data_IF_359887073796
#
_entry.id   IF_359887073796
#
_cell.length_a   1.000
_cell.length_b   1.000
_cell.length_c   1.000
_cell.angle_alpha   90.00
_cell.angle_beta   90.00
_cell.angle_gamma   90.00
#
_symmetry.space_group_name_H-M   'P 1'
#
loop_
_entity.id
_entity.type
_entity.pdbx_description
1 polymer ?
#
# COMPACT_ATOMS: atom_id res chain seq x y z
N UNK A 1 -10.83 34.36 11.42
CA UNK A 1 -11.63 32.71 10.43
C UNK A 1 -11.17 31.63 11.64
N UNK A 2 -11.99 30.73 11.64
CA UNK A 2 -11.09 29.74 12.51
C UNK A 2 -9.95 28.79 11.12
N UNK A 3 -9.18 28.39 11.78
CA UNK A 3 -8.03 27.99 10.97
C UNK A 3 -8.51 26.40 10.66
N UNK A 4 -8.69 25.83 9.41
CA UNK A 4 -9.50 24.77 9.24
C UNK A 4 -8.03 24.09 8.94
N UNK A 5 -8.23 22.42 9.93
CA UNK A 5 -7.41 21.23 9.85
C UNK A 5 -7.17 20.58 8.45
N UNK A 6 -5.36 20.59 8.53
CA UNK A 6 -5.35 19.78 7.22
C UNK A 6 -5.22 18.70 7.45
N UNK A 7 -6.37 18.07 6.68
CA UNK A 7 -6.79 16.44 6.69
C UNK A 7 -5.62 15.43 6.40
N UNK A 8 -5.49 13.86 6.72
CA UNK A 8 -4.46 13.03 5.83
C UNK A 8 -5.61 12.85 4.34
N UNK A 9 -6.42 13.01 4.36
CA UNK A 9 -7.13 11.96 2.92
C UNK A 9 -8.33 12.64 3.22
N UNK A 10 -9.05 13.64 1.90
CA UNK A 10 -10.19 13.32 1.59
C UNK A 10 -10.73 12.62 0.71
N UNK A 11 -12.01 12.75 0.68
CA UNK A 11 -12.77 12.36 -0.99
C UNK A 11 -14.19 13.21 -1.26
N UNK A 12 -13.81 13.01 -2.56
CA UNK A 12 -15.40 13.98 -2.90
C UNK A 12 -15.69 13.13 -4.17
N UNK A 13 -17.18 13.17 -4.09
CA UNK A 13 -18.00 12.70 -4.57
C UNK A 13 -18.58 13.49 -5.85
N UNK A 14 -17.69 13.54 -7.04
CA UNK A 14 -18.34 14.45 -8.14
C UNK A 14 -19.82 14.12 -8.93
N UNK A 15 -19.69 14.65 -10.40
CA UNK A 15 -20.78 14.31 -10.79
C UNK A 15 -20.80 12.96 -11.42
N UNK A 16 -19.48 12.38 -12.34
CA UNK A 16 -19.65 10.79 -12.92
C UNK A 16 -19.67 9.71 -11.79
N UNK A 17 -19.21 10.31 -10.32
CA UNK A 17 -19.57 9.43 -9.37
C UNK A 17 -21.08 9.06 -9.38
N UNK A 18 -21.64 10.45 -8.90
CA UNK A 18 -22.80 10.28 -8.79
C UNK A 18 -23.89 9.88 -9.81
N UNK A 19 -23.60 10.37 -11.36
CA UNK A 19 -24.32 9.23 -12.03
C UNK A 19 -24.36 8.23 -12.04
N UNK A 20 -23.01 7.49 -11.87
CA UNK A 20 -23.28 5.97 -11.61
C UNK A 20 -23.61 5.34 -10.72
N UNK A 21 -23.47 6.22 -9.42
CA UNK A 21 -24.83 5.25 -8.11
C UNK A 21 -25.94 5.46 -8.26
N UNK A 22 -26.57 7.19 -9.03
CA UNK A 22 -27.62 6.84 -9.77
C UNK A 22 -28.18 5.54 -10.51
N UNK A 23 -27.26 5.30 -11.92
CA UNK A 23 -28.03 4.19 -12.61
C UNK A 23 -27.34 3.21 -11.87
N UNK A 24 -27.35 2.90 -10.66
CA UNK A 24 -27.02 1.53 -9.48
C UNK A 24 -28.55 1.47 -9.09
N UNK A 25 -29.14 2.62 -8.86
CA UNK A 25 -30.46 2.82 -8.09
C UNK A 25 -31.68 2.82 -8.75
N UNK A 26 -31.38 3.52 -10.06
CA UNK A 26 -31.93 3.17 -11.12
C UNK A 26 -32.75 1.89 -11.68
N UNK A 27 -31.43 1.02 -11.68
CA UNK A 27 -31.63 -0.33 -12.41
C UNK A 27 -31.92 -1.50 -11.19
N UNK A 28 -32.02 -0.79 -9.88
CA UNK A 28 -31.43 -1.80 -8.77
C UNK A 28 -30.66 -2.98 -8.63
N UNK A 29 -28.94 -2.31 -9.46
CA UNK A 29 -28.18 -3.32 -9.35
C UNK A 29 -27.03 -2.87 -8.35
N UNK A 30 -27.12 -3.22 -7.06
CA UNK A 30 -26.17 -2.78 -6.08
C UNK A 30 -24.60 -3.70 -5.91
N UNK A 31 -24.88 -4.91 -6.40
CA UNK A 31 -23.96 -5.57 -6.00
C UNK A 31 -23.12 -5.88 -7.18
N UNK A 32 -21.52 -6.61 -7.15
CA UNK A 32 -21.43 -6.80 -8.06
C UNK A 32 -21.13 -7.00 -9.69
N UNK A 33 -21.12 -6.05 -10.39
CA UNK A 33 -21.85 -5.87 -12.09
C UNK A 33 -20.95 -4.80 -12.78
N UNK A 34 -21.69 -3.95 -13.25
CA UNK A 34 -21.53 -3.48 -14.70
C UNK A 34 -20.39 -2.64 -14.50
N UNK A 35 -20.47 -1.61 -13.39
CA UNK A 35 -19.38 -0.85 -12.89
C UNK A 35 -18.22 -1.36 -12.03
N UNK A 36 -18.31 -2.52 -11.47
CA UNK A 36 -17.06 -3.39 -11.24
C UNK A 36 -15.94 -3.60 -12.51
N UNK A 37 -17.08 -4.59 -13.37
CA UNK A 37 -16.08 -4.92 -14.52
C UNK A 37 -15.39 -3.48 -15.50
N UNK A 38 -16.45 -2.63 -15.52
CA UNK A 38 -15.38 -1.21 -16.11
C UNK A 38 -14.79 -0.44 -15.55
N UNK A 39 -14.59 -0.76 -14.24
CA UNK A 39 -13.25 -0.21 -13.13
C UNK A 39 -12.15 -1.75 -13.47
N UNK A 40 -12.67 -2.82 -13.83
CA UNK A 40 -11.27 -3.21 -13.61
C UNK A 40 -10.81 -3.21 -15.21
N UNK A 41 -11.60 -2.56 -16.17
CA UNK A 41 -10.85 -2.43 -17.33
C UNK A 41 -9.94 -1.17 -17.65
N UNK A 42 -10.72 -0.03 -16.80
CA UNK A 42 -9.89 1.09 -16.65
C UNK A 42 -9.01 0.62 -16.31
N UNK A 43 -8.67 0.32 -14.70
CA UNK A 43 -7.44 0.17 -13.86
C UNK A 43 -6.21 -0.53 -14.56
N UNK A 44 -7.03 -1.86 -15.39
CA UNK A 44 -5.70 -2.50 -15.96
C UNK A 44 -4.98 -1.50 -17.24
N UNK A 45 -5.55 -0.62 -17.81
CA UNK A 45 -5.15 0.04 -18.53
C UNK A 45 -4.29 1.11 -18.05
N UNK A 46 -4.93 1.51 -16.90
CA UNK A 46 -3.79 2.36 -15.89
C UNK A 46 -2.73 1.94 -15.45
N UNK A 47 -2.63 1.00 -14.83
CA UNK A 47 -1.60 -0.11 -14.37
C UNK A 47 -0.34 -0.97 -15.68
N UNK A 48 -1.16 -0.52 -16.56
CA UNK A 48 -0.32 -1.11 -17.93
C UNK A 48 -0.44 -2.91 -17.96
N UNK A 49 -1.61 -3.23 -17.28
CA UNK A 49 -1.45 -4.93 -17.15
C UNK A 49 -2.54 -4.95 -18.37
N UNK A 50 -2.60 -6.74 -18.53
CA UNK A 50 -3.46 -7.29 -19.33
C UNK A 50 -4.99 -7.50 -18.32
N UNK A 51 -5.13 -7.79 -16.93
CA UNK A 51 -6.20 -7.89 -15.81
C UNK A 51 -5.96 -6.92 -14.94
N UNK A 52 -7.13 -6.76 -14.73
CA UNK A 52 -7.35 -6.57 -13.08
C UNK A 52 -8.59 -6.98 -12.72
N UNK A 53 -8.65 -7.67 -11.12
CA UNK A 53 -9.64 -7.61 -10.51
C UNK A 53 -10.14 -7.12 -8.78
N UNK A 54 -11.41 -6.49 -9.36
CA UNK A 54 -11.82 -5.96 -8.06
C UNK A 54 -12.17 -6.71 -7.13
N UNK A 55 -11.76 -6.25 -5.82
CA UNK A 55 -11.96 -6.55 -4.55
C UNK A 55 -12.25 -6.01 -3.65
N UNK A 56 -12.92 -6.17 -2.37
CA UNK A 56 -13.59 -5.37 -1.24
C UNK A 56 -12.61 -4.49 -0.65
N UNK A 57 -11.65 -4.95 -0.36
CA UNK A 57 -10.43 -4.10 0.07
C UNK A 57 -9.11 -4.39 -0.49
N UNK A 58 -8.01 -3.84 -0.06
CA UNK A 58 -6.53 -4.21 0.16
C UNK A 58 -5.89 -5.38 0.60
N UNK A 59 -6.80 -5.16 2.10
CA UNK A 59 -6.75 -6.24 2.96
C UNK A 59 -7.31 -7.94 2.20
N UNK A 60 -8.57 -7.94 1.50
CA UNK A 60 -9.02 -8.83 1.07
C UNK A 60 -8.32 -9.49 -0.33
N UNK A 61 -7.70 -8.89 -1.27
CA UNK A 61 -6.36 -8.72 -2.33
C UNK A 61 -5.21 -9.31 -2.09
N UNK A 62 -4.78 -9.01 -0.53
CA UNK A 62 -3.46 -9.50 -0.08
C UNK A 62 -3.99 -10.81 0.16
N UNK A 63 -5.08 -11.03 0.86
CA UNK A 63 -5.69 -12.54 1.41
C UNK A 63 -5.77 -13.10 0.67
N UNK A 64 -6.47 -12.63 -0.60
CA UNK A 64 -6.90 -13.79 -1.79
C UNK A 64 -5.43 -14.09 -2.63
N UNK A 65 -4.49 -13.02 -2.78
CA UNK A 65 -3.05 -13.38 -2.98
C UNK A 65 -2.52 -14.77 -2.22
N UNK A 66 -2.63 -14.49 -0.88
CA UNK A 66 -2.04 -15.68 0.02
C UNK A 66 -2.65 -16.66 -0.21
N UNK A 67 -4.13 -16.87 -0.57
CA UNK A 67 -4.90 -18.02 -0.47
C UNK A 67 -4.45 -18.58 -2.04
N UNK A 68 -4.08 -17.92 -2.87
CA UNK A 68 -3.77 -18.46 -4.06
C UNK A 68 -2.25 -19.05 -4.34
N UNK A 69 -1.08 -18.85 -3.68
CA UNK A 69 -0.39 -19.22 -3.10
C UNK A 69 -0.01 -20.93 -3.29
N UNK A 70 -1.49 -21.22 -2.82
CA UNK A 70 -1.13 -22.78 -2.60
C UNK A 70 -1.18 -23.56 -3.96
N UNK A 71 -1.82 -22.64 -4.95
CA UNK A 71 -2.36 -23.25 -6.33
C UNK A 71 -1.08 -22.76 -7.46
N UNK A 72 0.04 -21.22 -6.74
CA UNK A 72 1.37 -21.31 -7.65
C UNK A 72 2.21 -21.11 -7.24
N UNK A 73 2.63 -21.08 -5.80
CA UNK A 73 3.80 -21.21 -5.39
C UNK A 73 5.03 -22.20 -5.92
N UNK A 74 6.25 -22.46 -6.35
CA UNK A 74 6.88 -23.39 -6.99
C UNK A 74 7.09 -24.29 -6.22
N UNK A 75 7.17 -24.24 -4.69
CA UNK A 75 7.25 -25.06 -3.84
C UNK A 75 5.78 -25.61 -2.94
N UNK A 76 5.85 -26.64 -2.37
CA UNK A 76 4.80 -27.28 -1.38
C UNK A 76 4.38 -26.09 -0.39
N UNK A 77 3.14 -25.70 -0.35
CA UNK A 77 2.30 -24.41 0.56
C UNK A 77 1.72 -25.59 1.59
N UNK A 78 1.89 -25.52 2.79
CA UNK A 78 1.24 -26.19 4.13
C UNK A 78 0.90 -25.43 4.84
N UNK A 79 -0.27 -25.24 5.30
CA UNK A 79 -1.13 -24.29 5.51
C UNK A 79 -0.28 -24.48 7.40
N UNK A 80 -0.29 -23.10 8.01
CA UNK A 80 0.14 -23.04 9.52
C UNK A 80 1.91 -23.46 9.81
N UNK A 81 2.63 -23.78 8.42
CA UNK A 81 3.71 -24.10 8.75
C UNK A 81 4.72 -23.21 7.24
N UNK A 82 3.95 -22.78 5.78
CA UNK A 82 4.99 -22.48 5.03
C UNK A 82 4.80 -20.94 5.57
N UNK A 83 5.61 -19.58 4.97
CA UNK A 83 5.99 -18.84 5.61
C UNK A 83 5.86 -17.87 4.05
N UNK A 84 5.44 -16.35 4.12
CA UNK A 84 5.86 -15.64 3.47
C UNK A 84 6.47 -14.33 4.29
N UNK A 85 8.10 -13.64 3.25
CA UNK A 85 8.40 -12.78 4.01
C UNK A 85 7.88 -11.54 3.52
N UNK A 86 8.22 -10.65 4.55
CA UNK A 86 7.53 -9.26 4.47
C UNK A 86 8.16 -8.28 5.31
N UNK A 87 7.76 -7.08 5.64
CA UNK A 87 8.81 -5.86 6.27
C UNK A 87 8.17 -5.65 7.68
N UNK A 88 8.94 -5.80 8.69
CA UNK A 88 8.86 -5.80 9.89
C UNK A 88 7.69 -4.51 10.38
N UNK A 89 7.93 -3.61 9.53
CA UNK A 89 6.70 -2.18 9.22
C UNK A 89 6.44 -2.41 8.09
N UNK A 90 5.07 -1.56 8.84
CA UNK A 90 3.70 -1.05 7.71
C UNK A 90 2.40 -1.07 8.12
N UNK A 91 1.43 -1.27 7.19
CA UNK A 91 0.21 -1.68 7.79
C UNK A 91 -0.08 -3.10 8.01
N UNK A 92 -0.66 -3.03 9.17
CA UNK A 92 -0.95 -4.74 9.55
C UNK A 92 -1.81 -5.65 8.45
N UNK A 93 -2.27 -5.38 7.56
CA UNK A 93 -3.32 -5.76 6.59
C UNK A 93 -1.68 -6.64 6.19
N UNK A 94 -1.08 -6.26 5.54
CA UNK A 94 0.23 -7.03 4.98
C UNK A 94 0.61 -8.12 5.72
N UNK A 95 0.53 -8.01 7.07
CA UNK A 95 1.11 -9.88 7.93
C UNK A 95 -0.51 -10.05 8.07
N UNK A 96 -1.31 -9.40 8.54
CA UNK A 96 -2.48 -9.97 9.13
C UNK A 96 -3.20 -10.63 7.79
N UNK A 97 -2.88 -10.74 7.00
CA UNK A 97 -3.34 -11.37 5.27
C UNK A 97 -3.18 -12.47 4.84
N UNK A 98 -1.44 -13.06 5.53
CA UNK A 98 -0.77 -14.06 5.44
C UNK A 98 -1.25 -14.75 6.44
N UNK A 99 -1.43 -14.64 7.49
CA UNK A 99 -2.31 -15.46 8.57
C UNK A 99 -3.68 -15.27 8.24
N UNK A 100 -4.15 -14.68 7.91
CA UNK A 100 -6.40 -15.29 7.24
C UNK A 100 -5.70 -16.47 5.70
N UNK A 101 -4.78 -16.05 5.09
CA UNK A 101 -4.67 -17.38 3.91
C UNK A 101 -3.99 -18.30 5.16
N UNK A 102 -3.67 -18.43 5.69
CA UNK A 102 -3.17 -19.54 6.44
C UNK A 102 -1.97 -20.01 6.56
N UNK A 103 -0.40 -19.04 6.25
CA UNK A 103 0.34 -19.33 6.21
C UNK A 103 0.89 -18.26 7.73
N UNK A 104 2.24 -17.83 7.71
CA UNK A 104 3.19 -17.39 8.90
C UNK A 104 3.63 -16.36 7.70
N UNK A 105 3.78 -15.38 8.48
CA UNK A 105 5.06 -14.03 7.92
C UNK A 105 5.83 -14.22 8.51
N UNK A 106 6.95 -13.62 7.59
CA UNK A 106 8.39 -13.56 8.38
C UNK A 106 8.77 -12.44 7.84
N UNK A 107 9.23 -11.95 8.71
CA UNK A 107 9.60 -10.29 8.91
C UNK A 107 11.50 -10.51 8.72
N UNK A 108 10.87 -9.09 7.66
CA UNK A 108 12.70 -8.10 7.93
C UNK A 108 12.23 -7.15 7.88
N UNK A 109 13.73 -6.99 8.89
CA UNK A 109 13.48 -5.56 8.90
C UNK A 109 14.05 -4.21 8.11
N UNK A 110 13.62 -2.94 7.89
CA UNK A 110 13.36 -2.36 7.31
C UNK A 110 14.77 -1.35 6.51
N UNK A 111 14.57 -0.70 5.77
CA UNK A 111 15.28 1.14 5.70
C UNK A 111 15.09 2.19 5.99
N UNK A 112 15.28 2.78 7.13
CA UNK A 112 15.01 3.97 7.74
C UNK A 112 14.68 5.14 6.77
N UNK A 113 15.87 5.34 5.63
CA UNK A 113 15.45 6.01 4.53
C UNK A 113 14.07 5.86 3.79
N UNK A 114 13.79 5.09 3.41
CA UNK A 114 12.33 4.47 2.52
C UNK A 114 11.16 3.45 3.53
N UNK A 115 11.49 3.43 4.59
CA UNK A 115 10.61 2.22 5.26
C UNK A 115 9.98 1.21 4.65
N UNK A 116 11.00 1.11 3.60
CA UNK A 116 10.86 -0.18 2.83
C UNK A 116 11.57 -1.43 3.38
N UNK A 117 10.90 -2.81 2.84
CA UNK A 117 12.46 -3.78 3.80
C UNK A 117 13.68 -3.64 2.76
N UNK A 118 14.28 -3.83 3.86
CA UNK A 118 15.67 -4.63 3.57
C UNK A 118 16.13 -5.27 2.57
N UNK A 119 16.25 -5.05 1.81
CA UNK A 119 16.45 -6.17 0.99
C UNK A 119 17.91 -7.40 0.62
N UNK A 120 18.83 -6.38 1.53
CA UNK A 120 20.04 -6.98 2.41
C UNK A 120 19.82 -8.19 2.77
N UNK A 121 18.74 -8.04 3.65
CA UNK A 121 18.47 -9.16 4.73
C UNK A 121 17.66 -9.93 4.17
N UNK A 122 17.04 -10.17 2.94
CA UNK A 122 15.91 -10.46 2.63
C UNK A 122 16.50 -12.36 2.51
N UNK A 123 17.77 -12.64 2.09
CA UNK A 123 18.27 -14.00 2.13
C UNK A 123 18.44 -14.80 2.91
N UNK A 124 18.90 -13.57 4.06
CA UNK A 124 19.20 -14.76 5.41
C UNK A 124 18.47 -15.13 6.26
N UNK A 125 16.91 -14.14 5.80
CA UNK A 125 15.54 -14.68 5.85
C UNK A 125 15.14 -16.20 5.39
N UNK A 126 15.05 -16.44 4.23
CA UNK A 126 15.02 -17.87 3.52
C UNK A 126 15.20 -18.72 4.18
N UNK A 127 14.23 -19.42 4.40
CA UNK A 127 14.50 -21.10 4.88
C UNK A 127 13.44 -22.05 3.87
N UNK A 128 13.76 -23.25 4.02
CA UNK A 128 12.58 -24.01 3.39
C UNK A 128 11.49 -23.95 3.48
N UNK A 129 10.98 -23.31 4.20
CA UNK A 129 9.45 -22.94 4.42
C UNK A 129 8.87 -22.16 3.39
N UNK A 130 9.64 -21.18 3.00
CA UNK A 130 9.52 -19.55 2.59
C UNK A 130 9.25 -20.18 1.31
N UNK A 131 7.95 -19.36 0.60
CA UNK A 131 7.27 -19.63 -0.65
C UNK A 131 7.05 -18.41 -1.27
N UNK A 132 7.47 -17.05 -1.02
CA UNK A 132 6.62 -15.85 -1.27
C UNK A 132 7.57 -14.89 -0.88
N UNK A 133 7.95 -13.76 -1.57
CA UNK A 133 8.06 -12.38 -0.97
C UNK A 133 6.63 -11.36 -1.20
N UNK A 134 6.37 -10.62 -0.13
CA UNK A 134 5.93 -9.58 -0.09
C UNK A 134 6.05 -7.87 0.09
N UNK A 135 6.32 -7.61 -1.24
CA UNK A 135 7.14 -5.75 -0.65
C UNK A 135 5.76 -5.29 -0.92
N UNK A 136 5.57 -4.29 0.32
CA UNK A 136 5.09 -3.09 0.62
C UNK A 136 5.93 -2.12 0.07
N UNK A 137 5.24 -1.14 -1.01
CA UNK A 137 6.00 0.21 -1.09
C UNK A 137 5.29 1.11 -0.32
N UNK A 138 6.21 1.45 0.61
CA UNK A 138 5.74 2.73 1.30
C UNK A 138 6.12 3.90 1.05
N UNK A 139 4.93 5.22 1.55
CA UNK A 139 4.48 6.27 1.52
C UNK A 139 5.10 6.74 -0.54
N UNK A 140 4.75 5.99 -1.07
CA UNK A 140 4.46 5.76 -2.53
C UNK A 140 5.59 5.92 -3.22
N UNK A 141 7.00 5.22 -2.33
CA UNK A 141 7.88 4.78 -2.84
C UNK A 141 8.24 3.35 -2.68
N UNK A 142 8.28 2.68 -4.17
CA UNK A 142 8.39 1.09 -3.99
C UNK A 142 9.54 0.83 -3.46
N UNK A 143 9.41 -0.49 -3.32
CA UNK A 143 10.55 -1.07 -3.10
C UNK A 143 11.86 -1.67 -3.80
N UNK A 144 12.52 -1.99 -3.50
CA UNK A 144 14.08 -1.99 -4.44
C UNK A 144 13.62 -3.44 -5.08
N UNK A 145 12.48 -3.58 -5.92
CA UNK A 145 11.93 -4.88 -6.45
C UNK A 145 12.81 -5.47 -7.61
N UNK A 146 13.91 -4.43 -7.86
CA UNK A 146 14.91 -5.21 -9.28
C UNK A 146 15.95 -6.43 -8.48
N UNK A 147 16.08 -5.93 -6.99
CA UNK A 147 16.87 -7.13 -5.78
C UNK A 147 16.25 -7.91 -5.71
N UNK A 148 14.98 -7.21 -5.16
CA UNK A 148 13.86 -8.37 -4.62
C UNK A 148 13.24 -9.40 -5.24
N UNK A 149 13.46 -8.93 -6.87
CA UNK A 149 13.27 -10.26 -7.75
C UNK A 149 14.22 -11.09 -8.13
N UNK A 150 15.30 -10.73 -8.17
CA UNK A 150 16.93 -11.34 -8.11
C UNK A 150 16.87 -12.40 -7.36
N UNK A 151 16.28 -12.07 -5.56
CA UNK A 151 16.32 -12.57 -4.72
C UNK A 151 15.01 -14.06 -4.88
N UNK A 152 14.18 -13.46 -5.29
CA UNK A 152 13.18 -14.69 -5.70
C UNK A 152 13.56 -15.50 -6.51
N UNK A 153 13.68 -14.82 -7.96
CA UNK A 153 14.17 -15.95 -9.03
C UNK A 153 15.46 -17.09 -8.86
N UNK A 154 16.19 -16.78 -7.42
CA UNK A 154 17.20 -17.60 -7.45
C UNK A 154 16.95 -18.48 -6.23
N UNK A 155 15.93 -18.22 -5.22
CA UNK A 155 15.24 -19.30 -4.24
C UNK A 155 14.04 -19.74 -5.04
N UNK A 156 13.78 -19.31 -6.17
CA UNK A 156 12.32 -19.92 -6.48
C UNK A 156 11.20 -19.94 -5.81
N UNK A 157 11.15 -18.77 -5.65
CA UNK A 157 10.30 -17.85 -4.73
C UNK A 157 8.97 -16.90 -5.39
N UNK A 158 7.71 -17.04 -5.42
CA UNK A 158 6.58 -16.24 -5.69
C UNK A 158 6.83 -14.43 -4.94
N UNK A 159 7.27 -13.36 -6.06
CA UNK A 159 7.18 -12.10 -5.70
C UNK A 159 6.20 -11.42 -6.19
N UNK A 160 5.41 -10.78 -4.77
CA UNK A 160 4.30 -9.79 -4.81
C UNK A 160 4.50 -8.89 -4.39
N UNK A 161 3.85 -7.58 -5.21
CA UNK A 161 3.85 -6.34 -4.71
C UNK A 161 2.81 -5.90 -3.85
N UNK A 162 2.38 -5.72 -2.97
CA UNK A 162 1.46 -4.27 -1.89
C UNK A 162 1.45 -2.79 -1.92
N UNK A 163 1.14 -2.29 -3.17
CA UNK A 163 1.46 -1.44 -3.99
C UNK A 163 0.21 -0.55 -3.60
N UNK A 164 -0.11 -0.87 -2.35
CA UNK A 164 -1.84 -0.29 -1.94
C UNK A 164 -1.19 1.17 -1.87
N UNK A 165 -0.34 2.06 -1.29
CA UNK A 165 0.35 3.51 -1.12
C UNK A 165 1.19 3.62 -2.20
N UNK A 166 1.20 3.12 -3.25
CA UNK A 166 2.33 3.30 -4.31
C UNK A 166 1.83 3.02 -6.00
N UNK A 167 0.84 2.56 -6.20
CA UNK A 167 0.61 1.90 -7.07
C UNK A 167 0.52 2.73 -8.30
N UNK A 168 0.92 2.48 -9.79
CA UNK A 168 1.58 3.57 -10.72
C UNK A 168 3.12 4.03 -10.44
N UNK A 169 4.06 3.65 -9.15
CA UNK A 169 4.98 4.09 -9.07
C UNK A 169 6.04 3.18 -10.56
N UNK A 170 7.27 3.63 -10.83
CA UNK A 170 7.79 3.19 -11.94
C UNK A 170 9.17 3.11 -11.03
N UNK A 171 9.73 1.76 -12.01
CA UNK A 171 11.53 2.23 -11.97
C UNK A 171 12.12 1.90 -13.01
N UNK A 172 13.40 2.63 -13.30
CA UNK A 172 13.34 3.00 -14.83
C UNK A 172 12.73 2.90 -16.21
N UNK A 173 11.61 3.99 -15.46
CA UNK A 173 10.66 3.87 -16.17
C UNK A 173 8.78 3.32 -16.63
N UNK A 174 9.61 1.74 -16.42
CA UNK A 174 8.27 0.82 -16.03
C UNK A 174 7.96 0.51 -14.36
N UNK A 175 6.77 0.55 -14.85
CA UNK A 175 5.81 -0.06 -13.69
C UNK A 175 6.48 -0.86 -12.61
N UNK A 176 6.88 -0.44 -11.18
CA UNK A 176 7.31 -1.14 -10.13
C UNK A 176 6.54 -2.60 -9.96
N UNK A 177 5.24 -2.88 -9.85
CA UNK A 177 4.98 -4.41 -10.06
C UNK A 177 4.93 -5.29 -10.89
N UNK A 178 5.82 -4.82 -12.37
CA UNK A 178 6.07 -5.62 -13.71
C UNK A 178 7.43 -6.71 -13.26
N UNK A 179 8.14 -6.49 -11.78
CA UNK A 179 9.42 -7.09 -11.42
C UNK A 179 8.59 -8.27 -10.47
N UNK A 180 7.33 -8.20 -10.36
CA UNK A 180 6.41 -9.44 -9.47
C UNK A 180 5.09 -9.87 -10.41
N UNK A 181 4.83 -11.15 -9.93
CA UNK A 181 3.95 -11.62 -10.80
C UNK A 181 2.72 -10.71 -10.98
N UNK A 182 2.28 -9.44 -10.21
CA UNK A 182 1.31 -8.78 -9.82
C UNK A 182 1.29 -7.89 -8.51
N UNK A 183 0.55 -7.15 -8.52
CA UNK A 183 0.15 -5.84 -7.46
C UNK A 183 -0.83 -5.95 -6.91
N UNK A 184 -1.29 -5.22 -6.31
CA UNK A 184 -2.63 -4.45 -5.37
C UNK A 184 -2.48 -2.93 -5.04
N UNK A 185 -3.61 -2.76 -5.22
CA UNK A 185 -3.87 -1.32 -5.01
C UNK A 185 -4.76 -1.23 -3.84
N UNK A 186 -4.99 0.17 -3.04
CA UNK A 186 -6.20 0.58 -2.24
C UNK A 186 -7.04 1.20 -2.85
N UNK A 187 -8.28 1.47 -2.31
CA UNK A 187 -9.53 2.54 -3.03
C UNK A 187 -9.53 3.12 -1.61
N UNK A 188 -9.58 2.99 -0.58
CA UNK A 188 -9.55 3.37 0.66
C UNK A 188 -9.23 4.63 0.52
N UNK A 189 -10.06 6.22 1.45
CA UNK A 189 -9.85 7.83 0.85
C UNK A 189 -9.07 7.75 1.16
N UNK A 190 -7.97 7.61 1.42
CA UNK A 190 -6.98 8.18 2.10
C UNK A 190 -5.65 8.06 0.26
N UNK A 191 -5.84 7.04 -0.91
CA UNK A 191 -5.35 6.40 -1.79
C UNK A 191 -5.54 7.57 -3.03
N UNK A 192 -4.52 7.00 -4.39
CA UNK A 192 -4.93 8.30 -5.17
C UNK A 192 -6.28 8.06 -5.88
N UNK A 193 -6.65 6.48 -5.95
CA UNK A 193 -8.09 6.73 -6.46
C UNK A 193 -8.94 6.05 -5.20
N UNK A 194 -10.44 6.77 -4.96
CA UNK A 194 -11.08 6.92 -3.86
C UNK A 194 -12.18 5.86 -4.40
N UNK A 195 -12.27 4.89 -3.73
CA UNK A 195 -13.71 4.21 -3.43
C UNK A 195 -14.72 4.05 -2.60
N UNK A 196 -14.43 4.77 -1.67
CA UNK A 196 -14.67 4.53 -0.22
C UNK A 196 -14.08 3.49 0.66
N UNK A 197 -14.21 2.00 -0.12
CA UNK A 197 -13.92 0.54 -0.17
C UNK A 197 -13.72 0.39 -1.32
N UNK A 198 -12.41 -0.59 -1.37
CA UNK A 198 -11.91 -1.17 -2.41
C UNK A 198 -10.81 -1.64 -2.80
N UNK A 199 -10.13 -2.56 -3.66
CA UNK A 199 -9.44 -2.76 -4.43
C UNK A 199 -8.53 -3.40 -5.43
N UNK A 200 -7.93 -3.01 -6.57
CA UNK A 200 -7.60 -3.85 -7.91
C UNK A 200 -6.47 -4.63 -7.59
N UNK A 201 -6.46 -6.24 -7.37
CA UNK A 201 -5.31 -6.72 -7.72
C UNK A 201 -4.85 -7.14 -9.32
N UNK A 202 -3.51 -6.96 -10.16
CA UNK A 202 -3.89 -6.26 -11.33
C UNK A 202 -1.98 -7.31 -11.45
N UNK A 203 -2.99 -7.82 -13.06
CA UNK A 203 -1.61 -8.89 -13.44
C UNK A 203 -1.14 -8.75 -14.75
N UNK A 204 -0.42 -9.53 -15.03
CA UNK A 204 -0.42 -10.50 -16.78
C UNK A 204 -0.75 -11.51 -16.89
N UNK A 205 -0.47 -12.28 -15.67
CA UNK A 205 -0.84 -13.71 -15.53
C UNK A 205 -2.22 -14.18 -15.99
N UNK A 206 -2.43 -14.69 -16.95
CA UNK A 206 -4.38 -15.17 -16.71
C UNK A 206 -4.33 -15.98 -15.64
N UNK A 207 -3.79 -16.65 -15.16
CA UNK A 207 -4.11 -17.97 -14.68
C UNK A 207 -4.23 -17.64 -12.95
N UNK A 208 -3.30 -16.67 -12.53
CA UNK A 208 -3.61 -15.60 -11.39
C UNK A 208 -4.78 -14.90 -11.75
N UNK A 209 -5.35 -14.26 -12.31
CA UNK A 209 -6.42 -13.58 -12.84
C UNK A 209 -7.56 -14.29 -12.49
N UNK A 210 -7.78 -15.27 -13.30
CA UNK A 210 -8.57 -16.99 -13.29
C UNK A 210 -8.73 -17.12 -11.56
N UNK A 211 -7.83 -17.70 -11.17
CA UNK A 211 -7.59 -18.00 -9.65
C UNK A 211 -7.70 -17.08 -8.66
N UNK A 212 -7.62 -15.69 -8.46
CA UNK A 212 -8.17 -14.49 -7.97
C UNK A 212 -9.65 -14.44 -8.18
N UNK A 213 -10.51 -14.55 -9.50
CA UNK A 213 -11.61 -14.46 -9.78
C UNK A 213 -12.61 -15.64 -8.79
N UNK A 214 -11.65 -17.18 -8.95
CA UNK A 214 -12.19 -17.85 -8.31
C UNK A 214 -12.43 -17.56 -6.50
N UNK A 215 -11.56 -17.18 -6.13
CA UNK A 215 -11.02 -17.02 -4.71
C UNK A 215 -11.70 -15.66 -4.20
N UNK A 216 -12.19 -15.07 -4.77
CA UNK A 216 -12.82 -13.59 -4.78
C UNK A 216 -14.56 -14.47 -4.58
N UNK A 217 -15.10 -15.36 -5.06
CA UNK A 217 -16.13 -16.11 -5.23
C UNK A 217 -16.70 -17.32 -5.34
N UNK A 218 -15.91 -17.29 -3.68
CA UNK A 218 -16.00 -18.74 -2.83
C UNK A 218 -15.34 -19.98 -3.42
N UNK A 219 -14.31 -19.77 -4.13
CA UNK A 219 -13.79 -20.78 -5.14
C UNK A 219 -14.42 -21.75 -5.99
N UNK A 220 -15.32 -20.75 -6.89
CA UNK A 220 -15.87 -21.44 -8.21
C UNK A 220 -15.62 -21.11 -8.92
N UNK A 221 -15.32 -22.35 -9.75
CA UNK A 221 -14.58 -22.19 -11.49
C UNK A 221 -15.82 -21.09 -12.10
N UNK A 222 -14.87 -20.41 -13.01
CA UNK A 222 -15.54 -19.00 -13.58
C UNK A 222 -17.36 -19.61 -14.73
N UNK A 223 -16.90 -20.59 -14.82
CA UNK A 223 -17.87 -21.08 -15.59
C UNK A 223 -18.82 -22.39 -15.23
N UNK A 224 -19.25 -22.62 -14.04
CA UNK A 224 -19.07 -23.87 -13.21
C UNK A 224 -21.19 -23.69 -12.50
N UNK A 225 -21.68 -24.33 -12.66
CA UNK A 225 -22.64 -24.84 -11.76
C UNK A 225 -22.47 -23.79 -10.26
N UNK A 226 -23.43 -23.33 -9.88
CA UNK A 226 -23.91 -22.62 -8.63
C UNK A 226 -23.44 -23.18 -7.38
N UNK A 227 -23.14 -24.49 -7.45
CA UNK A 227 -22.36 -25.23 -6.10
C UNK A 227 -21.25 -26.01 -6.14
N UNK A 228 -20.14 -25.82 -7.51
CA UNK A 228 -18.98 -26.32 -7.19
C UNK A 228 -17.84 -25.22 -6.59
N UNK A 229 -17.68 -25.75 -5.89
CA UNK A 229 -16.35 -25.20 -5.13
C UNK A 229 -14.85 -25.70 -5.07
N UNK A 230 -14.21 -25.63 -5.98
CA UNK A 230 -13.11 -26.31 -6.04
C UNK A 230 -11.78 -25.97 -5.22
N UNK A 231 -11.93 -25.16 -4.88
CA UNK A 231 -11.06 -24.33 -3.68
C UNK A 231 -11.33 -24.16 -2.95
N UNK A 232 -10.70 -23.59 -1.92
CA UNK A 232 -10.60 -22.69 -1.01
C UNK A 232 -10.65 -20.93 -1.46
N UNK A 233 -11.75 -20.50 -0.68
CA UNK A 233 -12.44 -19.06 -1.19
C UNK A 233 -13.21 -18.24 -0.53
N UNK A 234 -13.69 -17.18 -0.53
CA UNK A 234 -14.40 -16.38 0.51
C UNK A 234 -14.97 -15.00 -0.67
N UNK A 235 -15.89 -14.89 -0.03
CA UNK A 235 -17.19 -13.16 -0.37
C UNK A 235 -16.10 -12.47 -0.43
N UNK A 236 -15.23 -11.85 -1.74
CA UNK A 236 -14.39 -11.16 -1.58
C UNK A 236 -14.56 -9.51 -2.46
N UNK A 237 -16.23 -9.94 -3.18
CA UNK A 237 -16.48 -9.05 -4.37
C UNK A 237 -16.78 -7.33 -3.56
N UNK A 238 -16.18 -6.75 -4.72
CA UNK A 238 -16.51 -5.24 -4.37
C UNK A 238 -17.98 -5.00 -4.81
N UNK A 239 -18.36 -4.22 -4.67
CA UNK A 239 -19.94 -3.31 -5.02
C UNK A 239 -19.56 -2.52 -6.34
N UNK A 240 -20.87 -2.52 -7.24
CA UNK A 240 -20.85 -1.40 -8.31
C UNK A 240 -21.11 -0.29 -7.54
N UNK A 241 -21.82 -0.06 -6.25
CA UNK A 241 -21.55 1.32 -5.62
C UNK A 241 -20.41 1.75 -5.38
N UNK A 242 -19.46 1.39 -4.82
CA UNK A 242 -17.72 1.44 -4.67
C UNK A 242 -17.55 1.78 -5.92
N UNK A 243 -17.72 1.05 -7.25
CA UNK A 243 -16.64 0.77 -8.10
C UNK A 243 -17.84 1.95 -8.75
N UNK A 244 -18.62 2.68 -8.26
CA UNK A 244 -19.05 4.07 -9.11
C UNK A 244 -18.45 5.08 -8.85
N UNK A 245 -17.77 5.07 -7.75
CA UNK A 245 -17.35 6.17 -6.97
C UNK A 245 -15.48 6.02 -7.43
N UNK A 246 -15.30 4.77 -7.33
CA UNK A 246 -14.09 4.49 -7.90
C UNK A 246 -13.45 5.17 -9.59
N UNK A 247 -14.63 4.42 -10.11
CA UNK A 247 -14.53 5.19 -11.65
C UNK A 247 -14.32 6.48 -11.69
N UNK A 248 -14.77 7.54 -11.25
CA UNK A 248 -14.59 9.09 -11.28
C UNK A 248 -13.05 9.21 -10.93
N UNK A 249 -12.82 8.22 -9.90
CA UNK A 249 -10.98 8.66 -9.17
C UNK A 249 -10.29 7.73 -10.33
N UNK A 250 -10.56 7.40 -10.93
CA UNK A 250 -9.64 6.41 -12.02
C UNK A 250 -9.64 7.52 -13.29
N UNK A 251 -10.83 7.95 -13.55
CA UNK A 251 -10.87 9.09 -14.84
C UNK A 251 -9.66 9.95 -14.45
N UNK A 252 -9.72 10.65 -12.72
CA UNK A 252 -8.90 12.01 -12.55
C UNK A 252 -7.62 11.64 -11.91
N UNK A 253 -7.39 9.92 -12.37
CA UNK A 253 -5.84 9.61 -11.57
C UNK A 253 -4.48 10.66 -12.18
N UNK A 254 -4.11 10.66 -13.21
CA UNK A 254 -3.30 11.63 -13.74
C UNK A 254 -3.41 13.15 -13.35
N UNK A 255 -4.54 13.59 -13.11
CA UNK A 255 -4.58 14.85 -12.52
C UNK A 255 -4.39 15.19 -11.00
N UNK A 256 -4.75 13.74 -10.54
CA UNK A 256 -4.42 14.07 -8.90
C UNK A 256 -3.04 13.29 -8.77
N UNK A 257 -2.42 12.42 -9.10
CA UNK A 257 -1.11 12.37 -9.12
C UNK A 257 -0.29 13.65 -9.56
N UNK A 258 -0.30 14.01 -10.33
CA UNK A 258 0.32 15.74 -10.92
C UNK A 258 0.24 16.70 -9.46
N UNK A 259 -1.06 16.57 -9.15
CA UNK A 259 -1.17 17.56 -7.88
C UNK A 259 -0.49 17.52 -6.80
N UNK A 260 -0.49 15.86 -6.21
CA UNK A 260 0.73 14.92 -5.18
C UNK A 260 1.87 15.45 -5.54
N UNK A 261 2.04 15.36 -6.46
CA UNK A 261 3.81 15.59 -6.83
C UNK A 261 4.52 16.51 -6.63
N UNK A 262 3.37 17.86 -7.11
CA UNK A 262 3.63 19.10 -6.66
C UNK A 262 4.05 19.28 -5.27
N UNK A 263 2.66 19.06 -4.31
CA UNK A 263 2.81 19.45 -3.06
C UNK A 263 4.15 18.43 -2.46
N UNK A 264 4.42 17.57 -2.84
CA UNK A 264 5.26 16.39 -2.31
C UNK A 264 7.04 16.95 -2.68
N UNK A 265 7.06 17.16 -3.93
CA UNK A 265 8.24 17.95 -4.20
C UNK A 265 8.86 19.17 -3.61
N UNK A 266 7.34 19.90 -3.56
CA UNK A 266 8.06 21.47 -2.42
C UNK A 266 8.43 20.75 -1.49
N UNK A 267 7.77 20.23 -0.69
CA UNK A 267 8.45 19.32 0.95
C UNK A 267 8.74 18.98 1.01
N UNK A 268 9.67 18.13 -0.31
CA UNK A 268 11.26 16.94 -0.66
C UNK A 268 12.38 18.54 -0.70
N UNK A 269 12.24 18.89 -1.58
CA UNK A 269 13.08 20.38 -1.84
C UNK A 269 13.68 21.11 -0.62
N UNK A 270 11.94 21.56 0.00
CA UNK A 270 12.34 22.32 1.64
C UNK A 270 13.01 21.75 2.64
N UNK A 271 12.84 20.02 2.77
CA UNK A 271 13.34 19.69 3.39
C UNK A 271 15.16 19.25 3.87
N UNK A 272 15.36 19.33 2.55
CA UNK A 272 16.95 18.82 1.90
C UNK A 272 17.95 19.19 3.04
N UNK A 273 17.23 20.82 4.20
CA UNK A 273 18.31 21.53 4.41
C UNK A 273 18.76 20.76 6.23
N UNK A 274 16.92 20.08 6.31
CA UNK A 274 17.31 19.49 7.87
C UNK A 274 17.23 17.33 7.61
N UNK A 275 18.23 17.42 6.78
CA UNK A 275 18.72 15.94 6.48
C UNK A 275 19.43 15.01 7.35
N UNK A 276 20.52 16.10 8.12
CA UNK A 276 21.35 15.54 9.04
C UNK A 276 20.35 15.30 10.48
N UNK A 277 19.31 16.10 10.60
CA UNK A 277 18.41 15.43 12.06
C UNK A 277 17.01 14.65 11.29
N UNK A 278 16.90 14.05 10.55
CA UNK A 278 15.42 13.65 10.18
C UNK A 278 16.04 12.81 8.86
N UNK A 279 15.36 11.71 8.45
CA UNK A 279 15.02 10.91 7.33
C UNK A 279 13.40 11.61 6.44
N UNK A 280 13.31 11.96 5.63
CA UNK A 280 12.21 12.18 4.92
C UNK A 280 12.12 11.93 4.07
N UNK A 281 10.65 11.62 2.83
CA UNK A 281 10.49 11.29 2.15
C UNK A 281 11.17 11.50 0.65
N UNK A 282 11.47 10.78 -0.07
CA UNK A 282 12.87 11.24 -1.10
C UNK A 282 12.59 10.23 -2.18
N UNK A 283 13.09 10.94 -3.79
CA UNK A 283 12.94 9.84 -5.07
C UNK A 283 13.90 9.45 -4.95
N UNK A 284 14.54 8.48 -5.53
CA UNK A 284 15.34 7.81 -6.05
C UNK A 284 16.11 8.39 -7.81
N UNK A 285 16.87 8.55 -8.28
CA UNK A 285 17.32 9.02 -9.47
C UNK A 285 16.53 8.41 -10.88
N UNK A 286 16.57 7.05 -10.47
CA UNK A 286 15.91 6.09 -11.09
C UNK A 286 14.56 5.66 -11.09
N UNK A 287 13.55 6.20 -10.03
CA UNK A 287 11.96 5.93 -9.50
C UNK A 287 11.09 6.91 -9.92
N UNK A 288 10.18 7.02 -10.09
CA UNK A 288 8.99 7.85 -10.49
C UNK A 288 7.80 7.64 -9.32
N UNK A 289 7.96 8.65 -8.26
CA UNK A 289 7.34 7.75 -6.88
C UNK A 289 5.70 8.26 -6.96
N UNK A 290 4.87 7.72 -6.46
CA UNK A 290 3.48 8.01 -6.96
C UNK A 290 3.05 8.55 -5.47
N UNK A 291 3.10 9.83 -4.76
CA UNK A 291 3.19 9.93 -3.57
C UNK A 291 1.83 10.06 -2.92
N UNK A 292 1.76 8.88 -1.60
CA UNK A 292 0.81 8.59 -0.84
C UNK A 292 0.49 9.80 0.42
N UNK A 293 2.25 10.03 0.93
CA UNK A 293 1.88 11.02 2.36
C UNK A 293 3.83 11.52 1.98
N UNK A 294 3.55 12.26 3.34
CA UNK A 294 4.93 12.83 3.44
C UNK A 294 5.50 12.00 4.69
N UNK A 295 6.89 11.88 4.63
CA UNK A 295 6.94 11.03 6.09
C UNK A 295 8.26 11.65 6.69
N UNK A 296 8.55 11.94 8.02
CA UNK A 296 9.14 12.02 8.70
C UNK A 296 9.73 11.34 10.04
N UNK A 297 10.95 10.99 9.54
CA UNK A 297 11.49 10.44 10.44
C UNK A 297 13.09 10.73 11.25
N UNK A 298 12.53 11.18 12.50
CA UNK A 298 13.85 11.85 13.72
C UNK A 298 15.44 11.01 13.73
N UNK A 299 16.42 10.93 13.71
CA UNK A 299 17.75 10.62 13.50
C UNK A 299 18.23 9.85 14.81
N UNK A 300 17.43 10.31 16.10
CA UNK A 300 18.24 10.25 17.24
C UNK A 300 18.02 11.22 18.31
N UNK A 301 17.38 11.10 19.10
CA UNK A 301 17.67 12.03 20.35
C UNK A 301 18.99 13.04 20.52
N UNK A 302 19.41 11.45 21.27
CA UNK A 302 21.09 11.71 21.45
C UNK A 302 21.88 12.23 20.82
N UNK A 303 21.65 12.38 19.34
CA UNK A 303 22.24 13.13 17.94
C UNK A 303 22.15 14.42 17.72
N UNK A 304 20.64 14.54 18.08
CA UNK A 304 19.73 16.16 17.75
C UNK A 304 19.08 16.68 18.82
N UNK A 305 19.22 16.34 19.69
CA UNK A 305 18.14 16.55 20.73
C UNK A 305 17.15 16.64 20.61
N UNK A 306 16.10 16.04 19.61
CA UNK A 306 15.29 16.21 19.27
C UNK A 306 14.07 15.22 19.57
N UNK A 307 12.87 15.74 20.05
CA UNK A 307 11.84 14.43 20.37
C UNK A 307 10.47 14.35 19.77
N UNK A 308 10.49 13.41 19.30
CA UNK A 308 8.75 13.17 18.50
C UNK A 308 7.63 13.61 18.98
N UNK A 309 7.28 13.74 20.19
CA UNK A 309 6.18 14.15 21.17
C UNK A 309 6.39 16.06 20.66
N UNK A 310 7.38 16.59 21.16
CA UNK A 310 7.92 17.95 20.55
C UNK A 310 7.46 18.28 18.98
N UNK A 311 7.97 16.98 17.97
CA UNK A 311 7.09 17.24 16.73
C UNK A 311 5.75 17.15 16.46
N UNK A 312 5.09 16.07 17.24
CA UNK A 312 3.39 16.16 17.29
C UNK A 312 2.71 17.17 17.53
N UNK A 313 3.25 17.69 18.64
CA UNK A 313 3.17 18.68 19.28
C UNK A 313 2.52 20.00 18.78
N UNK A 314 3.57 20.48 17.77
CA UNK A 314 4.23 21.21 16.53
C UNK A 314 3.11 21.23 15.46
N UNK A 315 3.24 20.39 15.31
CA UNK A 315 1.95 19.72 13.91
C UNK A 315 0.69 20.07 14.87
N UNK A 316 -0.06 19.76 15.88
CA UNK A 316 -1.08 19.69 16.26
C UNK A 316 -1.07 21.39 16.45
N UNK A 317 -0.15 22.23 16.87
CA UNK A 317 -0.28 23.79 17.15
C UNK A 317 -1.17 24.13 15.50
N UNK A 318 -0.07 23.79 14.82
CA UNK A 318 -0.62 24.21 13.50
C UNK A 318 -1.60 23.34 12.70
N UNK A 319 -2.65 22.94 13.40
CA UNK A 319 -3.19 22.09 13.04
C UNK A 319 -3.50 20.80 11.59
N UNK A 320 -2.24 20.28 12.04
CA UNK A 320 -1.84 19.51 10.63
C UNK A 320 -2.03 17.67 11.04
N UNK A 321 -3.21 17.08 10.41
CA UNK A 321 -3.25 15.92 10.81
C UNK A 321 -2.20 15.12 10.60
N UNK A 322 -1.21 14.51 11.61
CA UNK A 322 -0.28 13.54 11.60
C UNK A 322 -0.62 11.98 11.76
N UNK A 323 0.05 10.88 11.67
CA UNK A 323 -0.08 9.69 11.43
C UNK A 323 1.13 9.02 11.99
N UNK A 324 1.44 8.28 12.64
CA UNK A 324 2.77 7.61 13.33
C UNK A 324 2.68 6.83 12.08
N UNK A 325 4.33 6.54 11.45
CA UNK A 325 4.89 6.32 10.52
C UNK A 325 4.67 4.66 10.97
N UNK A 326 3.62 3.47 11.03
CA UNK A 326 3.11 2.31 11.05
C UNK A 326 3.97 1.71 12.48
N UNK A 327 4.10 1.41 12.57
CA UNK A 327 5.78 0.59 13.90
C UNK A 327 5.50 -0.80 13.54
N UNK A 328 6.54 -1.08 14.55
CA UNK A 328 6.72 -3.16 14.31
C UNK A 328 5.58 -3.35 14.00
N UNK A 329 5.21 -4.12 13.54
CA UNK A 329 4.26 -4.98 13.29
C UNK A 329 3.99 -6.13 14.06
N UNK A 330 4.84 -6.70 14.56
CA UNK A 330 4.90 -7.90 16.09
C UNK A 330 4.62 -7.29 17.18
N UNK A 331 4.45 -5.95 17.41
CA UNK A 331 3.89 -5.36 18.93
C UNK A 331 2.58 -5.09 18.87
N UNK A 332 1.76 -5.52 18.33
CA UNK A 332 0.17 -5.19 18.18
C UNK A 332 -0.38 -6.71 18.56
N UNK A 333 -0.93 -6.72 19.59
CA UNK A 333 -1.54 -7.98 20.45
C UNK A 333 -2.05 -8.96 19.62
N UNK A 334 -2.29 -9.10 18.27
CA UNK A 334 -2.44 -9.74 17.26
C UNK A 334 -1.91 -10.55 16.85
N UNK A 335 -0.35 -10.14 16.73
CA UNK A 335 0.65 -10.62 15.70
C UNK A 335 1.72 -10.98 16.74
N UNK A 336 1.60 -11.03 18.04
CA UNK A 336 2.70 -11.40 19.31
C UNK A 336 3.06 -12.98 19.05
N UNK A 337 1.92 -13.99 18.28
CA UNK A 337 1.99 -15.46 18.66
C UNK A 337 2.84 -15.64 16.95
N UNK A 338 3.38 -14.85 16.12
CA UNK A 338 3.75 -14.98 14.62
C UNK A 338 5.39 -14.57 14.39
N UNK A 339 5.57 -13.59 16.14
CA UNK A 339 7.26 -13.44 15.96
C UNK A 339 8.12 -14.77 15.78
N UNK A 340 9.49 -14.89 15.91
CA UNK A 340 10.35 -15.15 15.81
C UNK A 340 11.61 -14.40 16.83
N UNK A 341 12.37 -14.68 17.32
CA UNK A 341 13.41 -14.09 18.19
C UNK A 341 14.00 -13.17 18.13
N UNK A 342 13.94 -12.60 16.34
CA UNK A 342 15.23 -11.73 15.58
C UNK A 342 14.74 -10.58 16.04
N UNK A 343 15.68 -9.09 15.84
CA UNK A 343 15.42 -7.77 16.60
C UNK A 343 15.21 -7.53 14.75
N UNK A 344 13.97 -6.45 14.98
CA UNK A 344 13.92 -5.36 14.12
C UNK A 344 13.91 -3.94 14.42
N UNK A 345 15.28 -3.77 14.93
CA UNK A 345 15.80 -1.90 15.52
C UNK A 345 15.20 -1.21 14.34
N UNK A 346 15.33 -1.45 12.90
CA UNK A 346 14.93 0.36 11.90
C UNK A 346 13.19 0.07 12.24
N UNK A 347 12.26 -0.67 12.55
CA UNK A 347 11.21 -0.66 12.19
C UNK A 347 10.66 -0.33 13.55
N UNK A 348 11.65 -0.78 14.90
CA UNK A 348 10.70 -0.12 15.93
C UNK A 348 11.16 0.97 15.85
N UNK A 349 12.57 1.60 15.40
CA UNK A 349 13.08 3.09 15.60
C UNK A 349 12.13 3.89 14.67
N UNK A 350 11.78 3.45 13.69
CA UNK A 350 10.96 4.31 13.10
C UNK A 350 9.33 4.73 12.92
N UNK A 351 9.00 3.52 13.44
CA UNK A 351 7.39 3.50 14.25
C UNK A 351 7.41 4.27 15.56
N UNK A 352 8.47 4.69 16.10
CA UNK A 352 8.58 5.02 17.06
C UNK A 352 8.75 6.77 17.35
N UNK A 353 9.65 6.98 16.38
CA UNK A 353 10.52 8.38 16.18
C UNK A 353 9.79 8.69 14.49
N UNK A 354 8.71 8.62 14.16
CA UNK A 354 7.86 8.86 12.81
C UNK A 354 6.63 9.06 13.38
N UNK A 355 6.61 9.99 11.74
CA UNK A 355 5.29 10.73 11.79
C UNK A 355 5.15 10.80 9.79
N UNK A 356 4.14 10.57 9.58
CA UNK A 356 3.81 10.94 8.27
C UNK A 356 2.51 11.95 8.12
N UNK A 357 2.34 12.92 7.40
CA UNK A 357 1.06 13.22 6.87
C UNK A 357 0.97 12.86 5.66
N UNK A 358 -0.66 13.30 5.16
CA UNK A 358 -1.53 13.08 4.24
C UNK A 358 -0.55 14.41 2.92
N UNK A 359 -0.63 13.77 1.44
CA UNK A 359 -0.09 14.42 0.12
C UNK A 359 -1.05 14.29 -0.48
N UNK A 360 -2.90 15.18 -0.79
CA UNK A 360 -3.28 15.42 -1.59
C UNK A 360 -4.00 16.48 -2.60
N UNK A 361 -4.79 16.25 -3.13
CA UNK A 361 -5.39 17.57 -4.34
C UNK A 361 -5.77 18.87 -3.58
N UNK A 362 -6.31 18.29 -2.54
CA UNK A 362 -7.04 19.84 -1.90
C UNK A 362 -6.45 20.19 -0.57
N UNK A 363 -5.13 19.74 -0.74
CA UNK A 363 -4.07 20.71 0.09
C UNK A 363 -3.66 22.09 -0.50
N UNK A 364 -4.10 23.20 -0.66
CA UNK A 364 -3.63 24.46 -0.74
C UNK A 364 -2.73 24.93 -0.59
N UNK A 365 -1.59 26.01 -1.38
CA UNK A 365 -0.62 26.64 -1.26
C UNK A 365 -0.10 27.21 -0.08
N UNK A 366 -1.53 27.73 1.08
CA UNK A 366 -1.42 28.15 1.94
C UNK A 366 -1.19 27.75 3.56
N UNK A 367 -1.94 25.90 3.01
CA UNK A 367 -1.71 24.77 3.67
C UNK A 367 -0.12 24.51 3.71
N UNK A 368 0.28 24.14 2.21
CA UNK A 368 1.95 23.82 2.21
C UNK A 368 2.86 25.16 2.99
N UNK A 369 2.36 26.30 2.76
CA UNK A 369 3.27 27.38 3.57
C UNK A 369 3.33 27.19 4.95
N UNK A 370 1.85 26.51 5.67
CA UNK A 370 1.50 26.20 7.27
C UNK A 370 2.09 24.97 7.45
N UNK A 371 2.40 24.29 6.45
CA UNK A 371 3.72 22.63 6.87
C UNK A 371 5.05 23.10 7.34
N UNK A 372 5.25 23.96 5.90
CA UNK A 372 6.85 24.21 6.43
C UNK A 372 6.84 25.12 7.50
N UNK A 373 6.11 25.84 7.77
CA UNK A 373 6.41 27.01 9.31
C UNK A 373 6.66 26.00 10.39
N UNK A 374 5.65 24.69 10.11
CA UNK A 374 6.15 24.14 11.24
C UNK A 374 7.02 23.16 11.60
N UNK A 375 7.40 22.47 10.35
CA UNK A 375 9.01 22.01 10.19
C UNK A 375 9.88 23.02 10.39
N UNK A 376 10.30 24.28 10.11
CA UNK A 376 10.85 24.92 10.32
C UNK A 376 10.49 25.12 12.11
N UNK A 377 9.67 25.58 12.78
CA UNK A 377 9.69 26.12 14.35
C UNK A 377 10.28 24.44 14.80
N UNK A 378 9.75 23.37 14.16
CA UNK A 378 10.55 22.54 14.77
C UNK A 378 11.83 22.28 15.16
N UNK A 379 12.58 22.11 13.97
CA UNK A 379 14.14 21.97 13.55
C UNK A 379 14.84 23.27 13.79
N UNK A 380 13.63 23.99 14.20
CA UNK A 380 15.37 25.34 14.86
C UNK A 380 15.16 26.47 16.11
N UNK A 381 14.21 25.92 16.95
CA UNK A 381 13.27 26.34 17.50
C UNK A 381 13.87 25.17 18.78
#
# INVERSE_FOLDING_TARGET
MQIQRIEFGHLEIGATARKHIQDCLDTNWISMGPKVKLLEEQFAQLMGTKYAVALSSGTTALTAMTLALSEIAHKEVVRGKSKVICPALGFIANSSSIVSGGLLPKWVDIRPETLNINEDLVEEAIDDDVVAIYAIGTMGLPANMDKLKQIADRHDLILFEDACENYGSKIDGEFSHKRAIGGCSSLFTAHMVVAGEGSLLYTDDEDLKDLIISIRSHGRPGSSAYFDHIRFGSNFKMTDLCASVGLEGAEQFHENIAARKKIWYELVNYTKQFKELAWFSSEPDNVDVMPHGFSITLKGEEKTGLRIDDLKATFDKYKIHWKRNFGFVGDHPAMKDFGDDRQFPNAVWCGNNGIHIGCHRFITQDDIIRIKSAIWEFFND
#
